data_IF_631318571438
#
_entry.id   IF_631318571438
#
_cell.length_a   1.000
_cell.length_b   1.000
_cell.length_c   1.000
_cell.angle_alpha   90.00
_cell.angle_beta   90.00
_cell.angle_gamma   90.00
#
_symmetry.space_group_name_H-M   'P 1'
#
loop_
_entity.id
_entity.type
_entity.pdbx_description
1 polymer ?
#
# COMPACT_ATOMS: atom_id res chain seq x y z
N UNK A 1 -12.15 34.35 -11.02
CA UNK A 1 -11.20 34.67 -9.88
C UNK A 1 -11.27 33.32 -8.90
N UNK A 2 -11.27 32.45 -9.95
CA UNK A 2 -11.15 30.83 -9.14
C UNK A 2 -10.89 30.10 -10.14
N UNK A 3 -9.30 30.31 -10.81
CA UNK A 3 -9.12 29.23 -11.09
C UNK A 3 -6.96 29.02 -11.45
N UNK A 4 -6.76 29.56 -10.66
CA UNK A 4 -4.85 29.77 -10.21
C UNK A 4 -4.96 29.44 -8.77
N UNK A 5 -5.41 28.03 -8.34
CA UNK A 5 -5.49 27.59 -6.75
C UNK A 5 -4.02 26.56 -7.52
N UNK A 6 -3.66 26.09 -8.31
CA UNK A 6 -3.08 25.21 -8.86
C UNK A 6 -2.28 25.94 -10.07
N UNK A 7 -0.47 25.97 -9.27
CA UNK A 7 0.27 25.95 -10.45
C UNK A 7 0.98 24.99 -11.19
N UNK A 8 0.47 24.37 -11.84
CA UNK A 8 0.69 22.75 -12.69
C UNK A 8 -0.79 21.91 -12.45
N UNK A 9 -1.59 22.63 -13.20
CA UNK A 9 -2.16 21.65 -13.51
C UNK A 9 -2.96 19.56 -12.85
N UNK A 10 -4.00 20.05 -12.10
CA UNK A 10 -4.38 18.90 -11.00
C UNK A 10 -4.65 17.63 -11.84
N UNK A 11 -3.68 16.89 -11.89
CA UNK A 11 -3.80 15.51 -12.54
C UNK A 11 -4.93 14.52 -11.95
N UNK A 12 -5.64 14.16 -12.39
CA UNK A 12 -6.58 13.10 -11.89
C UNK A 12 -5.87 11.74 -11.49
N UNK A 13 -5.99 11.52 -10.23
CA UNK A 13 -5.36 10.36 -9.42
C UNK A 13 -6.40 9.28 -9.59
N UNK A 14 -5.66 8.18 -10.37
CA UNK A 14 -6.46 6.48 -10.89
C UNK A 14 -6.70 5.94 -9.70
N UNK A 15 -6.16 6.31 -8.68
CA UNK A 15 -6.56 5.24 -7.68
C UNK A 15 -7.79 5.93 -6.76
N UNK A 16 -8.31 7.15 -6.91
CA UNK A 16 -9.75 7.60 -6.75
C UNK A 16 -10.77 6.51 -6.86
N UNK A 17 -10.52 6.29 -7.80
CA UNK A 17 -11.63 5.13 -7.74
C UNK A 17 -11.98 4.12 -6.88
N UNK A 18 -10.90 3.44 -6.14
CA UNK A 18 -10.86 2.74 -4.88
C UNK A 18 -11.21 3.56 -3.94
N UNK A 19 -10.89 4.53 -3.75
CA UNK A 19 -11.72 5.14 -2.49
C UNK A 19 -13.35 5.91 -2.75
N UNK A 20 -14.13 5.35 -3.66
CA UNK A 20 -15.63 5.60 -4.16
C UNK A 20 -15.44 6.72 -5.16
N UNK A 21 -14.65 7.20 -6.00
CA UNK A 21 -14.79 8.46 -6.63
C UNK A 21 -14.41 7.96 -8.17
N UNK A 22 -15.52 6.91 -8.79
CA UNK A 22 -14.66 6.11 -9.67
C UNK A 22 -15.69 7.14 -10.65
N UNK A 23 -16.52 7.95 -10.66
CA UNK A 23 -17.37 8.41 -11.92
C UNK A 23 -16.91 9.64 -11.71
N UNK A 24 -15.81 9.94 -11.02
CA UNK A 24 -15.84 11.79 -10.81
C UNK A 24 -14.37 11.60 -12.67
N UNK A 25 -14.26 12.03 -13.51
CA UNK A 25 -13.27 12.89 -14.51
C UNK A 25 -13.36 13.74 -15.22
N UNK A 26 -13.94 14.77 -14.33
CA UNK A 26 -13.57 16.09 -14.30
C UNK A 26 -13.07 16.83 -13.69
N UNK A 27 -12.12 17.56 -14.25
CA UNK A 27 -11.24 18.39 -13.27
C UNK A 27 -11.70 19.42 -12.23
N UNK A 28 -12.87 20.28 -12.95
CA UNK A 28 -13.65 21.09 -11.78
C UNK A 28 -14.58 19.96 -10.84
N UNK A 29 -14.54 19.00 -10.75
CA UNK A 29 -15.23 17.83 -9.99
C UNK A 29 -13.71 17.53 -8.84
N UNK A 30 -12.95 17.73 -9.23
CA UNK A 30 -11.69 17.16 -8.32
C UNK A 30 -11.21 18.24 -7.53
N UNK A 31 -11.31 19.47 -8.38
CA UNK A 31 -11.31 21.13 -7.65
C UNK A 31 -12.19 21.27 -6.31
N UNK A 32 -13.41 21.04 -6.90
CA UNK A 32 -14.43 21.01 -5.59
C UNK A 32 -14.36 20.26 -4.36
N UNK A 33 -13.62 18.43 -4.58
CA UNK A 33 -13.10 17.84 -3.87
C UNK A 33 -12.11 18.40 -2.79
N UNK A 34 -11.11 18.65 -3.78
CA UNK A 34 -9.96 19.16 -2.56
C UNK A 34 -10.17 20.52 -1.91
N UNK A 35 -10.94 21.27 -2.30
CA UNK A 35 -11.50 22.46 -1.84
C UNK A 35 -12.52 22.33 -0.19
N UNK A 36 -13.21 21.23 -0.66
CA UNK A 36 -13.96 20.45 0.34
C UNK A 36 -13.62 19.58 1.69
N UNK A 37 -12.61 19.36 0.91
CA UNK A 37 -11.20 18.70 1.75
C UNK A 37 -10.70 19.87 2.89
N UNK A 38 -10.09 20.86 2.19
CA UNK A 38 -9.60 22.08 3.23
C UNK A 38 -10.54 22.88 3.85
N UNK A 39 -11.98 22.96 3.67
CA UNK A 39 -12.96 23.25 4.28
C UNK A 39 -13.02 22.91 5.69
N UNK A 40 -13.68 21.05 5.43
CA UNK A 40 -14.16 20.04 6.14
C UNK A 40 -13.13 19.40 6.91
N UNK A 41 -12.40 18.93 6.62
CA UNK A 41 -11.41 18.05 7.20
C UNK A 41 -11.21 17.39 8.49
N UNK A 42 -11.05 16.17 8.49
CA UNK A 42 -10.94 15.67 10.06
C UNK A 42 -9.54 15.54 10.96
N UNK A 43 -8.87 15.72 9.84
CA UNK A 43 -7.25 16.13 10.65
C UNK A 43 -7.19 16.47 9.89
N UNK A 44 -6.03 17.87 10.98
CA UNK A 44 -4.71 18.65 9.94
C UNK A 44 -3.53 18.55 10.40
N UNK A 45 -2.45 19.23 10.03
CA UNK A 45 -1.50 19.64 10.45
C UNK A 45 -0.69 20.03 9.81
N UNK A 46 -0.15 21.26 10.64
CA UNK A 46 0.77 22.40 10.07
C UNK A 46 2.40 22.22 10.55
N UNK A 47 3.59 22.52 10.06
CA UNK A 47 4.76 22.17 10.38
C UNK A 47 5.15 23.87 9.63
N UNK A 48 5.37 24.88 10.50
CA UNK A 48 5.57 26.23 10.68
C UNK A 48 6.87 26.42 10.30
N UNK A 49 8.11 25.05 10.79
CA UNK A 49 9.81 25.63 10.07
C UNK A 49 10.19 24.98 9.04
N UNK A 50 9.44 24.73 7.99
CA UNK A 50 9.49 23.91 7.12
C UNK A 50 10.70 24.84 6.16
N UNK A 51 11.34 24.32 5.67
CA UNK A 51 12.28 25.27 4.79
C UNK A 51 11.82 25.81 3.38
N UNK A 52 10.66 25.28 2.84
CA UNK A 52 10.32 26.23 1.57
C UNK A 52 8.68 27.00 2.39
N UNK A 53 8.81 27.11 3.61
CA UNK A 53 7.28 28.06 3.92
C UNK A 53 6.60 27.05 4.94
N UNK A 54 5.27 27.26 5.35
CA UNK A 54 3.99 26.79 5.88
C UNK A 54 4.27 25.78 5.77
N UNK A 55 3.92 24.30 5.83
CA UNK A 55 3.52 23.05 5.11
C UNK A 55 2.16 22.68 5.51
N UNK A 56 1.40 22.10 5.18
CA UNK A 56 0.28 22.01 5.68
C UNK A 56 -0.56 20.81 4.94
N UNK A 57 -0.90 19.34 5.54
CA UNK A 57 -1.80 18.69 5.08
C UNK A 57 -3.33 18.36 5.87
N UNK A 58 -4.20 18.24 5.17
CA UNK A 58 -5.65 18.03 5.46
C UNK A 58 -6.05 16.91 5.04
N UNK A 59 -6.70 15.86 6.01
CA UNK A 59 -7.34 15.08 5.44
C UNK A 59 -8.62 14.50 5.37
N UNK A 60 -9.52 14.08 4.93
CA UNK A 60 -10.72 13.69 5.43
C UNK A 60 -11.37 12.49 4.74
N UNK A 61 -12.23 11.66 6.07
CA UNK A 61 -12.41 10.42 5.33
C UNK A 61 -13.84 10.29 4.66
N UNK A 62 -14.18 9.36 4.58
CA UNK A 62 -15.34 9.22 3.23
C UNK A 62 -16.06 7.65 3.52
N UNK A 63 -15.52 7.57 4.38
CA UNK A 63 -15.69 5.76 5.26
C UNK A 63 -14.63 5.06 5.46
N UNK A 64 -14.74 4.47 6.86
CA UNK A 64 -14.02 3.19 7.29
C UNK A 64 -12.69 3.59 6.97
N UNK A 65 -11.81 4.22 7.46
CA UNK A 65 -10.29 4.93 7.38
C UNK A 65 -10.27 4.83 5.92
N UNK A 66 -10.90 5.25 5.06
CA UNK A 66 -10.66 5.74 3.51
C UNK A 66 -10.69 6.83 3.19
N UNK A 67 -10.01 7.46 2.19
CA UNK A 67 -10.41 9.26 2.14
C UNK A 67 -9.51 9.83 1.23
N UNK A 68 -9.71 10.88 1.18
CA UNK A 68 -8.57 11.85 0.16
C UNK A 68 -7.61 13.04 1.35
N UNK A 69 -6.25 12.80 0.96
CA UNK A 69 -5.20 14.03 1.50
C UNK A 69 -5.22 14.84 0.49
N UNK A 70 -5.46 16.24 1.18
CA UNK A 70 -4.37 17.26 0.42
C UNK A 70 -3.38 18.11 1.22
N UNK A 71 -2.11 18.40 0.60
CA UNK A 71 -0.91 19.30 0.55
C UNK A 71 -0.91 20.27 0.22
N UNK A 72 -0.01 21.23 0.87
CA UNK A 72 0.27 22.29 0.20
C UNK A 72 0.76 23.28 1.15
N UNK A 73 1.00 24.76 0.91
CA UNK A 73 2.17 25.65 1.40
C UNK A 73 0.80 26.68 2.01
N UNK A 74 1.19 27.17 3.05
CA UNK A 74 0.64 28.77 2.95
C UNK A 74 1.42 30.25 2.57
N UNK A 75 0.89 30.81 1.94
CA UNK A 75 1.76 32.40 1.75
C UNK A 75 2.26 32.86 3.39
N UNK A 76 2.50 34.17 2.54
CA UNK A 76 2.79 35.08 3.60
C UNK A 76 1.56 35.83 4.08
N UNK A 77 0.52 35.66 3.52
CA UNK A 77 -1.02 36.23 3.80
C UNK A 77 -1.92 34.77 4.40
N UNK A 78 -1.09 34.25 4.74
CA UNK A 78 -1.84 32.96 5.55
C UNK A 78 -2.98 32.74 4.62
N UNK A 79 -2.59 32.32 2.99
CA UNK A 79 -3.34 31.66 2.11
C UNK A 79 -2.94 30.41 1.71
N UNK A 80 -3.97 29.09 1.61
CA UNK A 80 -3.60 28.04 1.74
C UNK A 80 -3.08 27.82 0.00
N UNK A 81 -2.52 27.27 -0.63
CA UNK A 81 -2.32 26.82 -1.77
C UNK A 81 -1.66 25.00 -1.92
N UNK A 82 -2.96 24.34 -2.58
CA UNK A 82 -2.58 23.01 -2.41
C UNK A 82 -1.25 22.62 -3.80
N UNK A 83 -0.34 21.74 -3.28
CA UNK A 83 0.93 21.17 -4.21
C UNK A 83 0.10 20.28 -4.83
N UNK A 84 -0.33 19.04 -4.02
CA UNK A 84 -0.73 17.55 -4.31
C UNK A 84 -1.82 16.99 -3.47
N UNK A 85 -2.54 16.08 -4.24
CA UNK A 85 -3.33 15.54 -3.46
C UNK A 85 -3.10 13.98 -3.56
N UNK A 86 -3.89 12.84 -2.34
CA UNK A 86 -3.74 11.60 -2.75
C UNK A 86 -5.06 10.98 -1.91
N UNK A 87 -5.43 9.51 -2.56
CA UNK A 87 -6.50 8.95 -2.10
C UNK A 87 -5.53 8.23 -1.09
N UNK A 88 -6.37 8.07 0.50
CA UNK A 88 -5.37 6.95 1.28
C UNK A 88 -6.76 5.54 1.65
N UNK A 89 -6.30 4.81 1.99
CA UNK A 89 -7.04 3.95 2.54
C UNK A 89 -5.89 3.56 3.93
N UNK A 90 -6.19 3.65 5.23
CA UNK A 90 -5.42 3.14 6.56
C UNK A 90 -5.87 2.02 6.48
N UNK A 91 -4.88 1.02 6.65
CA UNK A 91 -4.97 -0.43 7.19
C UNK A 91 -4.97 -0.88 8.56
N UNK A 92 -5.22 -2.20 8.84
CA UNK A 92 -5.50 -2.42 10.89
C UNK A 92 -4.23 -3.13 10.66
N UNK A 93 -3.93 -2.92 12.13
CA UNK A 93 -2.72 -3.47 12.55
C UNK A 93 -1.70 -3.89 12.49
N UNK A 94 -0.52 -4.17 12.45
CA UNK A 94 0.91 -4.21 12.39
C UNK A 94 1.34 -4.51 11.48
N UNK A 95 1.90 -4.81 10.17
CA UNK A 95 2.10 -5.62 9.55
C UNK A 95 3.36 -6.22 9.26
N UNK A 96 4.64 -5.08 9.63
CA UNK A 96 6.39 -5.33 10.06
C UNK A 96 6.38 -4.19 10.58
N UNK A 97 7.59 -4.89 11.32
CA UNK A 97 8.48 -3.97 12.54
C UNK A 97 9.77 -3.98 11.69
N UNK A 98 9.87 -4.42 10.69
CA UNK A 98 11.60 -4.34 10.75
C UNK A 98 11.71 -2.98 9.77
N UNK A 99 13.34 -2.93 9.21
CA UNK A 99 13.67 -1.43 9.73
C UNK A 99 13.07 -0.90 8.12
N UNK A 100 12.38 0.56 8.37
CA UNK A 100 12.01 0.96 7.32
C UNK A 100 13.12 2.75 6.78
N UNK A 101 13.04 2.97 5.73
CA UNK A 101 13.88 3.98 5.20
C UNK A 101 13.11 4.87 4.43
N UNK A 102 13.08 5.60 5.06
CA UNK A 102 11.90 6.89 4.43
C UNK A 102 12.89 7.88 3.53
N UNK A 103 12.46 8.32 2.29
CA UNK A 103 12.84 9.56 1.22
C UNK A 103 12.45 9.99 0.73
N UNK A 104 12.13 11.28 0.93
CA UNK A 104 11.75 12.38 -0.03
C UNK A 104 11.85 12.33 -1.72
N UNK A 105 10.72 12.17 -2.07
CA UNK A 105 10.69 12.37 -3.82
C UNK A 105 11.15 13.60 -3.88
N UNK A 106 12.15 13.96 -5.00
CA UNK A 106 12.89 15.26 -5.55
C UNK A 106 12.12 16.65 -5.56
N UNK A 107 10.55 16.63 -6.33
CA UNK A 107 9.94 17.37 -6.93
C UNK A 107 8.93 17.93 -5.46
N UNK A 108 8.68 17.23 -4.80
CA UNK A 108 7.09 16.92 -3.35
C UNK A 108 7.31 17.30 -2.30
N UNK A 109 6.89 17.72 -1.56
CA UNK A 109 6.84 17.10 0.13
C UNK A 109 6.22 15.85 0.11
N UNK A 110 6.28 14.89 -0.58
CA UNK A 110 6.06 13.57 -0.42
C UNK A 110 7.31 12.25 -0.33
N UNK A 111 6.96 11.17 0.04
CA UNK A 111 7.64 10.32 0.94
C UNK A 111 7.39 9.31 0.56
N UNK A 112 8.72 8.46 0.06
CA UNK A 112 8.15 7.00 -0.10
C UNK A 112 9.18 5.78 1.04
N UNK A 113 8.70 5.36 1.40
CA UNK A 113 9.72 3.96 2.26
C UNK A 113 9.27 2.90 1.85
N UNK A 114 11.02 2.25 1.98
CA UNK A 114 11.41 0.99 1.49
C UNK A 114 11.69 0.10 2.70
N UNK A 115 10.59 -0.99 2.85
CA UNK A 115 11.24 -1.92 3.96
C UNK A 115 12.23 -3.02 3.06
N UNK A 116 12.77 -3.44 3.64
CA UNK A 116 13.25 -4.89 3.43
C UNK A 116 12.20 -6.57 4.15
N UNK A 117 11.41 -6.85 4.13
CA UNK A 117 10.91 -8.04 4.24
C UNK A 117 11.21 -9.16 4.26
N UNK A 118 11.75 -10.24 4.76
CA UNK A 118 11.99 -11.05 4.05
C UNK A 118 11.02 -12.01 4.02
N UNK A 119 9.79 -12.02 4.26
CA UNK A 119 8.63 -12.93 4.14
C UNK A 119 8.40 -13.16 2.45
N UNK A 120 8.58 -11.61 1.61
CA UNK A 120 8.56 -11.35 0.47
C UNK A 120 9.86 -11.37 -0.41
N UNK A 121 11.21 -11.21 0.15
CA UNK A 121 12.07 -11.55 -0.44
C UNK A 121 12.44 -10.77 -1.52
N UNK A 122 11.83 -9.07 -1.29
CA UNK A 122 11.70 -8.09 -2.08
C UNK A 122 11.82 -6.76 -1.44
N UNK A 123 12.52 -6.00 -1.39
CA UNK A 123 12.52 -4.61 -1.11
C UNK A 123 10.80 -4.03 -0.90
N UNK A 124 10.03 -3.28 -0.24
CA UNK A 124 8.81 -3.12 -0.65
C UNK A 124 9.24 -1.77 -0.50
N UNK A 125 8.73 -0.92 -1.80
CA UNK A 125 8.63 -0.20 -1.85
C UNK A 125 7.28 0.74 -1.44
N UNK A 126 6.67 1.30 -0.87
CA UNK A 126 5.23 2.02 -0.71
C UNK A 126 5.67 3.52 -0.76
N UNK A 127 4.02 4.46 -0.67
CA UNK A 127 3.96 5.83 -0.26
C UNK A 127 3.59 5.93 0.99
N UNK A 128 4.66 6.94 1.64
CA UNK A 128 4.20 7.35 3.10
C UNK A 128 3.17 7.91 3.13
N UNK A 129 1.44 7.51 3.64
CA UNK A 129 0.40 8.23 4.03
C UNK A 129 0.65 9.25 5.05
N UNK A 130 1.19 9.44 5.99
CA UNK A 130 1.21 10.20 7.12
C UNK A 130 2.84 11.28 7.45
N UNK A 131 3.02 11.82 5.92
CA UNK A 131 4.44 12.38 5.64
C UNK A 131 4.40 13.93 6.56
N UNK A 132 3.19 14.81 7.25
CA UNK A 132 3.83 15.52 8.00
C UNK A 132 3.91 15.28 9.56
N UNK A 133 3.41 13.68 10.04
CA UNK A 133 3.62 12.84 11.20
C UNK A 133 4.99 13.18 11.06
N UNK A 134 5.48 12.15 10.25
CA UNK A 134 7.06 11.43 9.91
C UNK A 134 7.43 13.08 10.21
N UNK A 135 7.61 14.24 9.45
CA UNK A 135 8.62 15.09 9.44
C UNK A 135 8.46 15.44 10.82
N UNK A 136 7.48 15.65 11.43
CA UNK A 136 7.31 16.58 13.34
C UNK A 136 7.78 15.43 14.24
N UNK A 137 7.65 14.29 14.21
CA UNK A 137 8.76 13.06 14.89
C UNK A 137 10.28 13.31 14.36
N UNK A 138 10.74 13.17 13.55
CA UNK A 138 11.65 13.26 12.77
C UNK A 138 12.31 15.01 13.76
N UNK A 139 11.57 15.39 13.99
CA UNK A 139 12.26 17.12 14.07
C UNK A 139 12.57 17.20 15.63
N UNK A 140 11.78 16.32 16.23
CA UNK A 140 11.88 16.30 18.11
C UNK A 140 12.89 15.44 18.13
N UNK A 141 12.77 14.16 17.49
CA UNK A 141 13.74 13.22 17.99
C UNK A 141 15.50 13.62 17.24
N UNK A 142 15.44 14.36 16.34
CA UNK A 142 16.96 14.25 15.59
C UNK A 142 17.27 13.15 14.80
N UNK A 143 16.80 11.95 14.70
CA UNK A 143 16.83 11.22 13.73
C UNK A 143 15.94 9.61 14.29
N UNK A 144 14.95 9.69 13.29
CA UNK A 144 14.14 8.47 13.89
C UNK A 144 14.58 6.97 14.06
N UNK A 145 14.51 6.33 15.36
CA UNK A 145 15.20 4.92 15.32
C UNK A 145 14.62 4.34 14.36
N UNK A 146 15.38 3.02 13.56
CA UNK A 146 15.06 2.11 13.07
C UNK A 146 13.98 1.03 14.03
N UNK A 147 13.22 0.84 12.96
CA UNK A 147 12.16 -0.52 13.78
C UNK A 147 11.01 0.08 14.06
N UNK A 148 10.56 1.18 13.38
CA UNK A 148 9.04 2.25 13.71
C UNK A 148 8.12 0.77 13.19
N UNK A 149 6.96 0.23 14.00
CA UNK A 149 5.94 -0.83 13.63
C UNK A 149 5.70 0.14 12.24
N UNK A 150 5.34 -0.76 11.21
CA UNK A 150 4.84 -0.12 9.87
C UNK A 150 3.00 -0.70 9.44
N UNK A 151 1.96 -0.48 9.32
CA UNK A 151 1.04 -0.86 8.54
C UNK A 151 0.86 -0.50 6.67
N UNK A 152 1.00 -1.63 6.49
CA UNK A 152 0.89 -1.75 4.90
C UNK A 152 -0.25 -1.87 4.53
N UNK A 153 -1.21 -0.76 3.83
CA UNK A 153 -2.33 -1.04 3.05
C UNK A 153 -2.21 -0.44 1.24
N UNK A 154 -3.25 -1.44 0.77
CA UNK A 154 -3.45 -1.53 -1.14
C UNK A 154 -4.86 -0.89 -0.99
N UNK A 155 -4.32 0.41 -2.52
CA UNK A 155 -5.42 0.78 -3.69
C UNK A 155 -5.75 0.32 -4.37
N UNK A 156 -7.00 -0.83 -4.83
CA UNK A 156 -6.60 -1.60 -6.21
C UNK A 156 -7.72 -0.78 -7.10
N UNK A 157 -6.85 -0.66 -8.14
CA UNK A 157 -8.09 -0.37 -9.35
C UNK A 157 -8.66 -1.52 -10.08
N UNK A 158 -8.62 -2.69 -9.97
CA UNK A 158 -9.22 -3.94 -10.81
C UNK A 158 -8.74 -5.43 -9.50
N UNK A 159 -9.65 -6.16 -9.45
CA UNK A 159 -9.06 -7.20 -8.94
C UNK A 159 -10.17 -8.30 -9.03
N UNK A 160 -9.74 -9.53 -9.21
CA UNK A 160 -10.41 -11.05 -9.24
C UNK A 160 -10.37 -11.92 -7.92
N UNK A 161 -11.75 -12.58 -7.84
CA UNK A 161 -11.83 -13.12 -6.70
C UNK A 161 -11.79 -14.78 -7.29
N UNK A 162 -10.57 -15.68 -6.73
CA UNK A 162 -10.01 -17.08 -7.02
C UNK A 162 -10.82 -17.86 -6.01
N UNK A 163 -10.57 -19.16 -6.48
CA UNK A 163 -11.56 -20.27 -5.44
C UNK A 163 -10.19 -20.07 -4.90
N UNK A 164 -10.75 -20.90 -3.75
CA UNK A 164 -9.18 -21.45 -3.18
C UNK A 164 -8.23 -22.66 -3.40
N UNK A 165 -7.20 -22.49 -3.05
CA UNK A 165 -6.03 -23.94 -3.53
C UNK A 165 -6.90 -24.61 -2.03
N UNK A 166 -7.11 -26.17 -2.81
CA UNK A 166 -7.32 -27.09 -1.50
C UNK A 166 -5.78 -27.48 -0.79
N UNK A 167 -5.46 -27.09 -0.03
CA UNK A 167 -4.75 -27.12 0.81
C UNK A 167 -4.57 -28.52 2.28
N UNK A 168 -3.91 -29.30 2.02
CA UNK A 168 -3.95 -30.46 2.56
C UNK A 168 -3.12 -29.57 3.96
N UNK A 169 -3.94 -30.22 5.28
CA UNK A 169 -3.30 -29.37 6.47
C UNK A 169 -1.82 -29.74 6.76
N UNK A 170 -1.58 -31.19 6.17
CA UNK A 170 0.10 -31.63 6.61
C UNK A 170 1.12 -30.97 5.57
N UNK A 171 0.81 -30.67 4.41
CA UNK A 171 1.43 -30.24 3.64
C UNK A 171 1.30 -28.45 3.73
N UNK A 172 0.38 -27.58 4.44
CA UNK A 172 0.36 -26.53 5.13
C UNK A 172 1.66 -26.36 5.89
N UNK A 173 1.25 -27.30 7.13
CA UNK A 173 2.36 -27.24 8.40
C UNK A 173 4.20 -27.29 7.33
N UNK A 174 3.78 -28.34 6.48
CA UNK A 174 5.48 -28.80 5.81
C UNK A 174 6.04 -27.21 5.05
N UNK A 175 4.92 -26.56 4.52
CA UNK A 175 5.80 -25.38 3.85
C UNK A 175 5.63 -24.14 4.94
N UNK A 176 5.07 -24.08 5.92
CA UNK A 176 5.25 -23.09 6.89
C UNK A 176 7.06 -22.93 7.28
N UNK A 177 6.76 -24.60 7.99
CA UNK A 177 8.30 -24.94 8.77
C UNK A 177 9.20 -24.64 7.19
N UNK A 178 9.18 -25.25 6.18
CA UNK A 178 9.92 -25.02 4.63
C UNK A 178 10.51 -23.18 4.44
N UNK A 179 9.22 -22.58 4.74
CA UNK A 179 9.21 -21.15 4.87
C UNK A 179 10.32 -20.57 5.80
N UNK A 180 9.94 -21.26 7.45
CA UNK A 180 10.93 -20.25 8.11
C UNK A 180 12.43 -20.88 8.13
N UNK A 181 12.98 -21.95 7.65
CA UNK A 181 14.10 -22.40 6.97
C UNK A 181 14.47 -21.27 6.22
N UNK A 182 13.94 -21.58 5.06
CA UNK A 182 14.42 -20.57 4.18
C UNK A 182 14.79 -18.63 4.51
N UNK A 183 13.50 -18.08 5.27
CA UNK A 183 13.99 -16.88 5.79
C UNK A 183 15.08 -17.23 7.01
N UNK A 184 15.01 -17.95 7.53
CA UNK A 184 16.79 -18.31 8.50
C UNK A 184 18.30 -18.05 7.36
N UNK A 185 18.10 -18.70 6.45
CA UNK A 185 19.06 -19.41 5.30
C UNK A 185 19.27 -17.77 4.43
N UNK A 186 17.96 -17.07 4.42
CA UNK A 186 18.09 -15.64 3.85
C UNK A 186 18.75 -14.68 4.80
N UNK A 187 18.52 -14.73 6.29
CA UNK A 187 19.31 -13.71 7.14
C UNK A 187 20.55 -14.01 7.04
N UNK A 188 20.97 -15.51 6.98
CA UNK A 188 22.47 -15.99 7.14
C UNK A 188 23.08 -15.72 5.95
N UNK A 189 22.73 -15.38 4.86
CA UNK A 189 22.87 -15.19 3.68
C UNK A 189 23.28 -13.67 3.62
N UNK A 190 22.34 -12.92 3.50
CA UNK A 190 22.37 -11.85 3.89
C UNK A 190 23.93 -10.95 5.01
N UNK A 191 24.24 -12.05 5.77
CA UNK A 191 25.19 -12.31 6.71
C UNK A 191 26.78 -12.62 5.95
N UNK A 192 26.51 -12.57 4.52
CA UNK A 192 27.68 -13.56 4.17
C UNK A 192 27.90 -14.84 4.19
N UNK A 193 27.23 -15.76 4.99
CA UNK A 193 27.17 -17.08 4.82
C UNK A 193 27.17 -17.82 4.04
N UNK A 194 28.66 -18.14 3.22
CA UNK A 194 28.21 -18.76 1.61
C UNK A 194 27.49 -20.25 1.67
N UNK A 195 27.27 -21.15 2.77
CA UNK A 195 27.00 -22.31 3.16
C UNK A 195 25.34 -21.72 3.26
N UNK A 196 24.97 -21.12 3.43
CA UNK A 196 23.68 -20.77 3.30
C UNK A 196 23.05 -19.80 1.95
N UNK A 197 23.89 -19.02 1.16
CA UNK A 197 23.68 -18.72 -0.60
C UNK A 197 23.87 -20.24 -1.02
N UNK A 198 24.73 -21.12 -1.13
CA UNK A 198 24.63 -21.97 -1.57
C UNK A 198 23.02 -23.09 -1.69
N UNK A 199 22.95 -22.90 -0.13
CA UNK A 199 21.80 -23.96 0.04
C UNK A 199 20.41 -23.42 -0.74
N UNK A 200 20.20 -21.98 -0.38
CA UNK A 200 19.36 -20.92 -1.15
C UNK A 200 19.43 -21.40 -2.96
N UNK A 201 20.16 -21.03 -2.81
CA UNK A 201 20.57 -21.66 -5.03
C UNK A 201 19.97 -22.95 -5.23
N UNK A 202 20.39 -24.01 -4.53
CA UNK A 202 20.07 -25.14 -5.13
C UNK A 202 18.41 -24.99 -4.55
N UNK A 203 18.04 -24.67 -3.44
CA UNK A 203 16.74 -24.59 -3.17
C UNK A 203 15.32 -24.38 -4.56
N UNK A 204 16.02 -22.92 -5.13
CA UNK A 204 15.56 -22.46 -5.88
C UNK A 204 15.71 -23.13 -7.09
N UNK A 205 16.82 -24.03 -7.32
CA UNK A 205 16.84 -24.58 -8.80
C UNK A 205 15.54 -25.84 -8.74
N UNK A 206 15.78 -26.29 -7.89
CA UNK A 206 14.81 -27.49 -7.72
C UNK A 206 13.43 -26.49 -7.18
N UNK A 207 13.35 -25.96 -6.74
CA UNK A 207 11.32 -25.27 -6.86
C UNK A 207 11.00 -24.92 -8.32
N UNK A 208 12.27 -24.48 -9.07
CA UNK A 208 12.15 -23.70 -10.11
C UNK A 208 11.83 -25.02 -11.18
N UNK A 209 12.15 -25.86 -11.05
CA UNK A 209 12.42 -27.15 -12.17
C UNK A 209 11.09 -27.51 -11.19
N UNK A 210 10.77 -28.43 -10.26
CA UNK A 210 9.24 -28.56 -9.30
C UNK A 210 7.86 -27.50 -10.47
N UNK A 211 7.94 -26.50 -10.35
CA UNK A 211 6.93 -25.26 -10.67
C UNK A 211 7.28 -25.30 -12.48
N UNK A 212 8.40 -25.77 -13.25
CA UNK A 212 8.14 -25.47 -14.58
C UNK A 212 7.77 -27.06 -15.52
N UNK A 213 7.91 -28.22 -14.55
CA UNK A 213 7.61 -29.19 -14.44
C UNK A 213 5.96 -29.36 -14.32
N UNK A 214 5.25 -28.70 -13.28
CA UNK A 214 3.54 -28.47 -13.10
C UNK A 214 3.01 -27.56 -14.42
N UNK A 215 3.68 -26.02 -14.82
CA UNK A 215 3.06 -25.70 -15.61
C UNK A 215 2.49 -25.86 -17.01
N UNK A 216 3.13 -27.22 -16.71
CA UNK A 216 3.36 -27.68 -18.45
C UNK A 216 1.52 -28.49 -18.12
N UNK A 217 1.06 -28.92 -16.98
CA UNK A 217 0.14 -29.70 -17.12
C UNK A 217 -0.98 -28.92 -16.49
N UNK A 218 -0.75 -28.13 -15.42
CA UNK A 218 -1.63 -27.63 -14.43
C UNK A 218 -1.78 -25.74 -15.08
N UNK A 219 -2.71 -25.37 -14.52
CA UNK A 219 -3.11 -24.14 -14.26
C UNK A 219 -2.67 -23.23 -13.11
N UNK A 220 -1.27 -22.17 -13.94
CA UNK A 220 -0.12 -21.42 -12.78
C UNK A 220 -1.51 -21.21 -11.53
N UNK A 221 -2.20 -20.51 -11.74
CA UNK A 221 -3.13 -20.29 -10.43
C UNK A 221 -3.82 -21.49 -9.76
N UNK A 222 -3.58 -22.43 -10.29
CA UNK A 222 -4.12 -23.42 -9.14
C UNK A 222 -2.78 -23.86 -8.37
N UNK A 223 -1.28 -23.53 -9.15
CA UNK A 223 0.05 -23.98 -7.92
C UNK A 223 0.50 -23.26 -6.93
N UNK A 224 0.35 -22.01 -7.42
CA UNK A 224 0.54 -20.42 -6.48
C UNK A 224 -0.35 -20.35 -5.95
N UNK A 225 -0.28 -20.57 -4.39
CA UNK A 225 -1.32 -19.77 -3.74
C UNK A 225 -1.16 -18.19 -3.21
N UNK A 226 -0.06 -17.02 -3.28
CA UNK A 226 0.16 -16.72 -2.95
C UNK A 226 1.20 -15.74 -3.68
N UNK A 227 1.51 -14.36 -4.12
CA UNK A 227 2.27 -13.87 -4.64
C UNK A 227 2.65 -12.25 -4.38
N UNK A 228 3.65 -11.52 -3.89
CA UNK A 228 3.52 -10.44 -3.97
C UNK A 228 4.86 -9.96 -4.90
N UNK A 229 4.21 -8.92 -6.18
CA UNK A 229 5.70 -8.80 -7.57
C UNK A 229 5.51 -7.09 -7.99
N UNK A 230 5.97 -6.63 -7.86
CA UNK A 230 6.25 -5.24 -8.92
C UNK A 230 5.38 -5.39 -9.72
N UNK A 231 5.42 -4.01 -9.99
CA UNK A 231 3.78 -4.21 -11.30
C UNK A 231 4.02 -2.64 -12.04
N UNK A 232 4.67 -2.93 -13.38
CA UNK A 232 5.13 -1.96 -13.97
C UNK A 232 6.05 -0.89 -13.77
N UNK A 233 6.28 0.68 -14.24
CA UNK A 233 6.97 1.24 -14.23
C UNK A 233 7.00 2.37 -13.04
N UNK A 234 6.15 2.22 -12.34
CA UNK A 234 6.22 2.56 -10.76
C UNK A 234 6.35 1.57 -9.68
N UNK A 235 7.68 2.24 -8.98
CA UNK A 235 8.27 1.66 -7.62
C UNK A 235 7.40 1.18 -6.48
N UNK A 236 6.25 1.67 -6.37
CA UNK A 236 5.12 1.59 -5.75
C UNK A 236 4.12 0.67 -6.10
N UNK A 237 3.84 0.53 -7.41
CA UNK A 237 2.88 -0.73 -7.80
C UNK A 237 3.10 -1.93 -7.12
N UNK A 238 2.10 -3.22 -7.08
CA UNK A 238 2.20 -4.77 -7.53
C UNK A 238 1.30 -5.21 -8.04
N UNK A 239 1.43 -6.25 -8.46
CA UNK A 239 0.39 -7.08 -8.83
C UNK A 239 0.75 -8.34 -7.21
N UNK A 240 -0.37 -8.15 -6.52
CA UNK A 240 -0.48 -9.21 -5.51
C UNK A 240 -1.45 -10.53 -6.27
N UNK A 241 -1.56 -11.32 -4.92
CA UNK A 241 -2.34 -12.57 -4.87
C UNK A 241 -2.48 -13.29 -3.71
N UNK A 242 -3.67 -12.85 -2.60
CA UNK A 242 -3.49 -13.76 -1.09
C UNK A 242 -5.04 -13.69 -0.65
N UNK A 243 -5.02 -14.38 0.10
CA UNK A 243 -5.46 -15.53 0.68
C UNK A 243 -6.70 -14.14 1.35
N UNK A 244 -7.94 -14.38 1.46
CA UNK A 244 -8.88 -13.19 2.37
C UNK A 244 -9.02 -13.93 3.52
N UNK A 245 -9.04 -13.40 4.51
CA UNK A 245 -8.57 -13.46 5.91
C UNK A 245 -10.10 -12.65 6.86
N UNK A 246 -10.25 -11.78 5.92
CA UNK A 246 -11.69 -10.77 6.65
C UNK A 246 -11.93 -10.28 5.35
N UNK A 247 -13.18 -9.97 5.59
CA UNK A 247 -13.92 -8.47 4.60
C UNK A 247 -14.71 -7.86 5.04
N UNK A 248 -15.26 -6.83 4.77
CA UNK A 248 -15.91 -6.05 4.96
C UNK A 248 -16.29 -4.72 3.64
N UNK A 249 -17.65 -4.54 3.43
CA UNK A 249 -18.26 -3.61 2.27
C UNK A 249 -18.89 -2.43 3.55
N UNK A 250 -18.95 -1.09 2.80
CA UNK A 250 -18.95 -0.39 3.23
C UNK A 250 -19.39 0.92 2.19
N UNK A 251 -20.20 2.48 2.19
CA UNK A 251 -20.42 3.37 1.60
C UNK A 251 -19.64 4.48 1.50
N UNK A 252 -18.87 5.00 0.57
CA UNK A 252 -18.50 6.37 0.48
C UNK A 252 -19.49 7.10 0.50
N UNK A 253 -19.95 8.15 1.81
CA UNK A 253 -20.59 9.00 2.15
C UNK A 253 -20.72 10.05 1.40
N UNK A 254 -20.16 10.13 0.11
CA UNK A 254 -20.67 11.47 -0.69
C UNK A 254 -20.95 10.99 -1.47
N UNK A 255 -20.57 9.78 -2.19
CA UNK A 255 -20.54 9.10 -3.70
C UNK A 255 -22.06 7.42 -3.61
N UNK A 256 -22.22 7.61 -2.23
CA UNK A 256 -22.45 6.10 -1.94
C UNK A 256 -22.15 5.16 -3.16
N UNK A 257 -20.98 5.06 -3.67
CA UNK A 257 -20.41 3.87 -4.10
C UNK A 257 -20.04 3.22 -3.06
N UNK A 258 -19.89 1.99 -2.84
CA UNK A 258 -19.80 1.03 -2.50
C UNK A 258 -18.29 0.12 -2.33
N UNK A 259 -17.45 -0.07 -1.71
CA UNK A 259 -16.41 -0.20 -1.50
C UNK A 259 -16.13 -1.07 -0.26
N UNK A 260 -15.03 -2.12 -1.36
CA UNK A 260 -14.66 -3.20 -0.32
C UNK A 260 -13.55 -3.67 0.41
N UNK A 261 -13.06 -3.52 1.67
CA UNK A 261 -11.70 -3.91 2.22
C UNK A 261 -11.94 -5.37 2.58
N UNK A 262 -10.70 -5.52 1.72
CA UNK A 262 -10.31 -6.84 1.90
C UNK A 262 -9.14 -7.48 3.33
N UNK A 263 -8.71 -7.89 3.79
CA UNK A 263 -7.44 -8.67 4.61
C UNK A 263 -6.89 -9.57 4.32
N UNK A 264 -5.78 -9.39 3.80
CA UNK A 264 -5.10 -10.34 3.00
C UNK A 264 -3.87 -11.35 3.83
N UNK A 265 -4.08 -12.76 3.21
CA UNK A 265 -2.57 -13.08 3.75
C UNK A 265 -1.72 -13.43 2.52
N UNK A 266 -0.69 -12.93 2.70
CA UNK A 266 0.19 -12.94 0.94
C UNK A 266 1.87 -12.96 1.60
N UNK A 267 2.54 -14.61 1.27
CA UNK A 267 3.43 -15.16 1.53
C UNK A 267 3.63 -14.52 3.33
N UNK A 268 2.59 -14.55 4.27
CA UNK A 268 3.00 -14.40 5.67
C UNK A 268 2.82 -12.94 5.80
N UNK A 269 2.68 -12.21 5.26
CA UNK A 269 2.47 -10.73 5.18
C UNK A 269 0.96 -10.57 5.38
N UNK A 270 0.01 -9.83 6.36
CA UNK A 270 -0.55 -9.54 6.46
C UNK A 270 -1.04 -8.17 6.19
N UNK A 271 -2.48 -7.82 5.24
CA UNK A 271 -2.15 -5.94 4.99
C UNK A 271 -3.53 -5.93 4.47
N UNK A 272 -4.22 -4.98 4.78
CA UNK A 272 -5.43 -4.66 3.71
C UNK A 272 -5.93 -3.89 2.69
N UNK A 273 -6.04 -4.68 1.86
CA UNK A 273 -6.57 -3.92 0.02
C UNK A 273 -8.02 -3.15 -0.24
N UNK A 274 -7.85 -2.15 -0.16
CA UNK A 274 -9.50 -1.49 -0.42
C UNK A 274 -9.78 -1.02 -1.96
N UNK A 275 -10.95 -1.98 -2.36
CA UNK A 275 -11.37 -1.39 -3.93
C UNK A 275 -13.14 -1.24 -3.87
N UNK A 276 -12.95 -0.51 -5.26
CA UNK A 276 -14.31 -0.47 -5.75
C UNK A 276 -15.25 -1.36 -5.60
N UNK A 277 -16.36 -1.92 -5.46
CA UNK A 277 -16.96 -3.18 -5.46
C UNK A 277 -17.20 -3.22 -7.18
N UNK A 278 -17.58 -2.78 -7.79
CA UNK A 278 -17.59 -2.43 -9.19
C UNK A 278 -16.57 -2.72 -10.37
N UNK A 279 -15.43 -2.64 -9.24
CA UNK A 279 -14.06 -3.08 -10.15
C UNK A 279 -13.72 -4.62 -9.57
N UNK A 280 -14.08 -5.12 -8.78
CA UNK A 280 -13.75 -6.47 -8.31
C UNK A 280 -14.72 -7.34 -8.95
N UNK A 281 -14.18 -8.55 -9.48
CA UNK A 281 -14.42 -9.58 -10.17
C UNK A 281 -15.04 -10.36 -9.13
N UNK A 282 -16.26 -11.17 -9.34
CA UNK A 282 -16.87 -12.12 -8.15
C UNK A 282 -16.94 -11.24 -7.05
N UNK A 283 -17.47 -12.75 -6.00
CA UNK A 283 -17.86 -12.33 -4.54
C UNK A 283 -16.36 -12.50 -4.05
N UNK A 284 -16.48 -11.62 -2.42
CA UNK A 284 -15.04 -11.86 -1.78
C UNK A 284 -15.89 -13.04 -0.88
N UNK A 285 -15.16 -13.88 -0.06
CA UNK A 285 -15.18 -14.61 1.19
C UNK A 285 -14.03 -15.13 1.86
N UNK A 286 -13.85 -15.34 2.64
CA UNK A 286 -13.10 -15.93 3.42
C UNK A 286 -12.19 -17.15 3.50
N UNK A 287 -11.07 -17.69 3.27
CA UNK A 287 -10.42 -18.25 2.20
C UNK A 287 -10.70 -18.28 0.79
N UNK A 288 -11.04 -17.54 0.13
CA UNK A 288 -10.80 -17.21 -1.47
C UNK A 288 -9.76 -16.20 -1.51
N UNK A 289 -9.53 -16.44 -2.59
CA UNK A 289 -8.28 -15.77 -2.87
C UNK A 289 -8.49 -14.31 -3.48
N UNK A 290 -7.78 -13.43 -3.36
CA UNK A 290 -8.12 -12.06 -4.24
C UNK A 290 -6.74 -12.23 -4.92
N UNK A 291 -6.84 -11.46 -6.17
CA UNK A 291 -5.41 -11.32 -7.56
C UNK A 291 -6.34 -9.93 -7.76
N UNK A 292 -4.72 -8.87 -7.75
CA UNK A 292 -5.12 -7.52 -8.45
C UNK A 292 -3.99 -6.60 -8.42
N UNK A 293 -4.19 -5.49 -9.03
CA UNK A 293 -3.18 -4.39 -8.88
C UNK A 293 -3.33 -3.52 -7.71
N UNK A 294 -2.44 -3.41 -7.15
CA UNK A 294 -2.44 -2.25 -6.15
C UNK A 294 -1.42 -1.37 -5.90
N UNK A 295 -1.91 -0.22 -5.94
CA UNK A 295 -0.66 1.23 -5.03
C UNK A 295 -0.62 0.83 -3.37
N UNK A 296 0.55 0.35 -3.30
CA UNK A 296 1.09 -0.11 -2.23
C UNK A 296 0.90 1.39 -1.29
N UNK A 297 0.82 1.69 -0.03
CA UNK A 297 0.58 2.78 0.97
C UNK A 297 1.10 2.34 2.49
N UNK A 298 2.15 2.98 2.96
CA UNK A 298 2.28 2.59 4.34
C UNK A 298 2.25 3.94 5.57
N UNK A 299 1.83 3.45 6.95
CA UNK A 299 1.81 4.53 8.07
C UNK A 299 2.52 3.94 9.10
N UNK A 300 3.47 4.29 9.13
CA UNK A 300 4.29 4.71 10.57
C UNK A 300 3.69 4.97 11.86
N UNK A 301 3.91 4.04 12.87
CA UNK A 301 3.57 4.54 13.99
C UNK A 301 4.74 5.07 14.87
N UNK A 302 4.08 5.45 15.80
CA UNK A 302 5.71 6.57 16.55
C UNK A 302 4.92 6.48 18.19
#
# INVERSE_FOLDING_TARGET
MESELFQGGVLMHSYLRAVGFSKITKRSSIEQIIMDVVETYDKKIVIEDHPDGVFAEFSKNYGCDCGITVCGQYDENNVFYPDYYFPFFRGTGITTQESVVIERHAEKESFAGACDDLRIGVTLIFYLQNAAEYLQESRKSGMLPGGQPLTLSGLAKEGKILFPVEKDKEAVKAARELTKNRNHLIAAARNGDEEAMESLTMDDMDTYSMISQRIVTDDILSIVDSYFMPYGIECDQYSVMGEILDFMTFKNIITGEEICQLTLDCNDIQFDVCINKNDMLGEPKIGRRFKGIIWLQGQLHY
#
